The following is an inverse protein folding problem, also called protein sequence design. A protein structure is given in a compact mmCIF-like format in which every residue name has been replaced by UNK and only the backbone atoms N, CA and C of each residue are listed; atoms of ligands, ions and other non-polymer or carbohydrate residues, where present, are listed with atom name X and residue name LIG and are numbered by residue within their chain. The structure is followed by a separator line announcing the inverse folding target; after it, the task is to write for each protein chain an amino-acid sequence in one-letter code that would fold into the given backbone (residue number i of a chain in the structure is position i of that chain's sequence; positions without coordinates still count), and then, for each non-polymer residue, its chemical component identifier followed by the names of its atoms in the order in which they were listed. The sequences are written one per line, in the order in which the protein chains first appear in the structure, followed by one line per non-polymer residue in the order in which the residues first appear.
data_IF_600713845331
#
_entry.id   IF_600713845331
#
_cell.length_a   1.000
_cell.length_b   1.000
_cell.length_c   1.000
_cell.angle_alpha   90.00
_cell.angle_beta   90.00
_cell.angle_gamma   90.00
#
_symmetry.space_group_name_H-M   'P 1'
#
loop_
_entity.id
_entity.type
_entity.pdbx_description
1 polymer ?
#
# COMPACT_ATOMS: atom_id res chain seq x y z
N UNK A 1 17.48 -36.79 42.23
CA UNK A 1 17.32 -35.42 41.60
C UNK A 1 16.82 -35.59 40.10
N UNK A 2 16.28 -34.93 40.08
CA UNK A 2 15.65 -34.85 38.46
C UNK A 2 16.56 -33.34 38.14
N UNK A 3 16.76 -33.77 36.74
CA UNK A 3 17.73 -32.73 36.15
C UNK A 3 16.82 -32.14 35.11
N UNK A 4 16.66 -30.53 35.34
CA UNK A 4 15.75 -29.96 34.20
C UNK A 4 16.57 -29.51 32.94
N UNK A 5 16.63 -30.52 31.98
CA UNK A 5 17.11 -30.14 30.72
C UNK A 5 16.02 -29.15 30.20
N UNK A 6 16.62 -27.35 30.42
CA UNK A 6 16.34 -26.30 29.69
C UNK A 6 16.65 -26.81 28.29
N UNK A 7 15.89 -27.30 27.42
CA UNK A 7 15.89 -27.16 25.59
C UNK A 7 16.09 -25.63 25.09
N UNK A 8 17.24 -25.15 24.62
CA UNK A 8 16.96 -23.56 24.26
C UNK A 8 16.93 -23.41 22.67
N UNK A 9 16.02 -23.60 22.13
CA UNK A 9 15.25 -23.32 21.00
C UNK A 9 16.00 -21.96 20.60
N UNK A 10 17.01 -22.49 19.79
CA UNK A 10 17.49 -21.21 19.32
C UNK A 10 16.38 -20.87 17.94
N UNK A 11 15.81 -19.48 18.21
CA UNK A 11 15.39 -19.20 16.11
C UNK A 11 16.19 -18.55 15.97
N UNK A 12 16.95 -18.87 14.92
CA UNK A 12 17.25 -19.07 13.29
C UNK A 12 16.20 -17.41 12.88
N UNK A 13 16.07 -16.63 13.17
CA UNK A 13 16.20 -15.42 12.57
C UNK A 13 16.84 -15.15 10.90
N UNK A 14 16.42 -16.01 9.85
CA UNK A 14 17.25 -15.82 8.57
C UNK A 14 16.67 -14.28 8.00
N UNK A 15 17.88 -13.41 8.64
CA UNK A 15 17.84 -11.95 7.72
C UNK A 15 18.20 -12.25 6.09
N UNK A 16 17.19 -12.41 5.57
CA UNK A 16 16.90 -12.93 4.07
C UNK A 16 17.32 -11.02 3.24
N UNK A 17 18.41 -10.98 3.11
CA UNK A 17 18.99 -10.12 2.24
C UNK A 17 18.29 -9.90 0.78
N UNK A 18 17.33 -9.46 0.71
CA UNK A 18 15.74 -9.28 -0.17
C UNK A 18 15.33 -7.85 -0.01
N UNK A 19 15.48 -7.09 -0.64
CA UNK A 19 14.96 -5.66 -0.42
C UNK A 19 13.31 -5.58 -0.65
N UNK A 20 12.69 -6.11 0.26
CA UNK A 20 11.48 -6.09 0.79
C UNK A 20 11.19 -5.13 1.72
N UNK A 21 10.17 -4.78 1.83
CA UNK A 21 9.73 -3.68 2.76
C UNK A 21 9.17 -4.54 3.93
N UNK A 22 9.50 -4.46 5.10
CA UNK A 22 9.01 -4.92 6.05
C UNK A 22 7.79 -4.84 6.51
N UNK A 23 6.51 -5.18 6.43
CA UNK A 23 5.47 -5.18 6.91
C UNK A 23 5.40 -4.93 8.44
N UNK A 24 4.48 -3.44 8.74
CA UNK A 24 4.14 -3.19 10.07
C UNK A 24 2.97 -3.72 10.63
N UNK A 25 2.78 -4.38 12.28
CA UNK A 25 1.83 -4.69 12.81
C UNK A 25 0.91 -3.37 12.77
N UNK A 26 0.73 -2.33 13.22
CA UNK A 26 0.02 -1.21 12.86
C UNK A 26 -0.62 -1.07 11.55
N UNK A 27 -0.33 -1.58 10.60
CA UNK A 27 -0.88 -0.83 8.89
C UNK A 27 -1.59 -2.43 8.76
N UNK A 28 -2.66 -2.16 8.25
CA UNK A 28 -3.28 -3.43 7.42
C UNK A 28 -2.39 -3.13 5.09
N UNK A 29 -2.25 -4.45 4.95
CA UNK A 29 -1.72 -4.39 3.79
C UNK A 29 -2.71 -5.24 3.07
N UNK A 30 -2.46 -5.19 1.39
CA UNK A 30 -2.99 -6.02 0.26
C UNK A 30 -2.20 -6.69 -0.43
N UNK A 31 -2.49 -7.71 -1.26
CA UNK A 31 -1.77 -8.63 -1.92
C UNK A 31 -1.82 -7.47 -3.76
N UNK A 32 -1.13 -7.67 -4.91
CA UNK A 32 -1.26 -7.89 -5.92
C UNK A 32 -2.67 -8.05 -6.27
N UNK A 33 -2.21 -9.57 -5.68
CA UNK A 33 -3.61 -10.29 -6.84
C UNK A 33 -4.88 -9.89 -6.18
N UNK A 34 -4.86 -10.00 -5.00
CA UNK A 34 -6.46 -9.39 -4.20
C UNK A 34 -6.26 -7.95 -4.89
N UNK A 35 -5.63 -7.24 -5.02
CA UNK A 35 -5.85 -5.74 -5.75
C UNK A 35 -6.53 -5.94 -6.85
N UNK A 36 -6.02 -6.48 -7.77
CA UNK A 36 -6.61 -7.18 -9.31
C UNK A 36 -7.47 -7.34 -9.09
N UNK A 37 -8.25 -8.24 -8.37
CA UNK A 37 -9.25 -8.75 -7.79
C UNK A 37 -10.23 -7.62 -7.79
N UNK A 38 -10.03 -7.05 -6.97
CA UNK A 38 -10.96 -5.84 -7.06
C UNK A 38 -11.25 -4.88 -7.96
N UNK A 39 -10.04 -4.57 -8.78
CA UNK A 39 -10.29 -3.63 -9.89
C UNK A 39 -10.73 -4.37 -10.97
N UNK A 40 -10.88 -5.23 -10.56
CA UNK A 40 -11.93 -6.48 -11.82
C UNK A 40 -13.25 -6.73 -11.31
N UNK A 41 -13.62 -7.13 -10.07
CA UNK A 41 -14.81 -7.30 -10.22
C UNK A 41 -15.74 -6.50 -9.46
N UNK A 42 -14.73 -4.96 -8.41
CA UNK A 42 -15.59 -4.48 -7.80
C UNK A 42 -14.94 -2.87 -7.93
N UNK A 43 -15.04 -2.15 -9.05
CA UNK A 43 -14.22 -1.45 -9.27
C UNK A 43 -14.78 0.02 -8.40
N UNK A 44 -15.78 0.21 -8.45
CA UNK A 44 -16.62 0.83 -7.41
C UNK A 44 -16.92 0.81 -6.17
N UNK A 45 -16.13 -0.53 -5.68
CA UNK A 45 -16.05 -0.51 -4.07
C UNK A 45 -14.18 -0.68 -3.68
N UNK A 46 -13.45 -0.02 -4.63
CA UNK A 46 -12.04 0.02 -4.66
C UNK A 46 -11.74 1.52 -4.58
N UNK A 47 -10.93 2.42 -3.93
CA UNK A 47 -9.94 3.91 -4.31
C UNK A 47 -8.71 3.48 -4.28
N UNK A 48 -8.06 3.57 -5.19
CA UNK A 48 -6.58 3.19 -5.27
C UNK A 48 -6.31 4.93 -5.37
N UNK A 49 -5.69 4.97 -4.06
CA UNK A 49 -4.90 6.29 -3.73
C UNK A 49 -2.98 6.18 -4.26
N UNK A 50 -3.08 6.78 -5.57
CA UNK A 50 -1.64 6.66 -6.01
C UNK A 50 -0.87 7.77 -5.25
N UNK A 51 0.15 7.78 -4.65
CA UNK A 51 1.10 8.58 -4.80
C UNK A 51 2.41 8.87 -5.21
N UNK A 52 2.49 7.87 -6.07
CA UNK A 52 3.62 8.26 -6.64
C UNK A 52 4.44 9.69 -7.49
N UNK A 53 5.17 9.76 -7.79
CA UNK A 53 5.47 11.36 -8.17
C UNK A 53 4.88 11.22 -10.08
N UNK A 54 4.72 12.17 -10.34
CA UNK A 54 4.73 12.15 -11.60
C UNK A 54 4.71 11.44 -12.55
N UNK A 55 5.94 11.62 -12.95
CA UNK A 55 6.59 10.46 -14.05
C UNK A 55 6.48 9.07 -13.65
N UNK A 56 6.47 8.81 -12.61
CA UNK A 56 6.52 7.30 -12.25
C UNK A 56 5.11 6.99 -12.37
N UNK A 57 4.09 7.72 -11.86
CA UNK A 57 2.59 7.56 -12.44
C UNK A 57 2.78 7.50 -13.77
N UNK A 58 2.70 8.48 -14.74
CA UNK A 58 2.59 8.98 -16.28
C UNK A 58 3.10 7.43 -16.69
N UNK A 59 4.81 6.66 -16.58
CA UNK A 59 5.06 5.45 -16.80
C UNK A 59 4.13 4.23 -16.51
N UNK A 60 3.94 4.15 -15.22
CA UNK A 60 2.93 2.87 -15.26
C UNK A 60 2.10 3.02 -14.15
N UNK A 61 0.90 3.04 -13.80
CA UNK A 61 0.05 2.68 -12.90
C UNK A 61 -1.21 1.83 -13.22
N UNK A 62 -2.12 1.86 -11.67
CA UNK A 62 -3.20 0.75 -11.90
C UNK A 62 -4.87 1.68 -13.06
N UNK A 63 -5.18 1.06 -13.34
CA UNK A 63 -5.81 1.12 -13.93
C UNK A 63 -7.04 1.69 -12.48
N UNK A 64 -7.75 2.83 -13.11
CA UNK A 64 -8.32 3.73 -12.06
C UNK A 64 -7.88 4.37 -11.00
N UNK A 65 -6.37 4.02 -10.70
CA UNK A 65 -6.00 4.63 -9.71
C UNK A 65 -5.98 6.05 -9.63
N UNK A 66 -5.92 7.01 -8.50
CA UNK A 66 -6.02 8.35 -8.82
C UNK A 66 -4.63 9.15 -8.24
N UNK A 67 -4.26 9.57 -9.16
CA UNK A 67 -2.93 10.17 -9.51
C UNK A 67 -2.80 11.76 -7.83
N UNK A 68 -2.25 11.33 -7.43
CA UNK A 68 -1.92 12.44 -5.99
C UNK A 68 -0.81 13.20 -6.10
N UNK A 69 0.58 12.68 -6.38
CA UNK A 69 1.52 13.77 -6.55
C UNK A 69 2.32 14.08 -5.35
N UNK A 70 1.74 12.40 -4.01
CA UNK A 70 2.05 13.30 -3.03
C UNK A 70 3.02 12.83 -2.46
N UNK A 71 3.88 12.12 -2.77
CA UNK A 71 5.26 11.01 -1.79
C UNK A 71 5.75 12.18 -2.29
N UNK A 72 6.68 12.47 -1.01
CA UNK A 72 6.62 10.93 0.33
C UNK A 72 6.02 11.84 1.36
N UNK A 73 5.11 12.37 0.62
CA UNK A 73 4.13 12.98 2.05
C UNK A 73 4.60 13.86 3.48
N UNK A 74 5.57 13.98 3.14
CA UNK A 74 6.33 14.89 4.34
C UNK A 74 6.19 16.23 4.34
N UNK A 75 5.26 17.41 3.49
CA UNK A 75 5.09 18.47 3.72
C UNK A 75 3.58 18.86 3.95
N UNK A 76 3.28 20.10 4.13
CA UNK A 76 1.95 20.33 4.31
C UNK A 76 0.76 20.40 3.22
N UNK A 77 1.74 20.75 2.01
CA UNK A 77 1.50 20.75 0.68
C UNK A 77 1.13 19.58 -0.04
N UNK A 78 2.17 18.27 0.39
CA UNK A 78 1.97 16.99 -0.47
C UNK A 78 0.98 16.42 0.70
N UNK A 79 0.82 16.63 2.05
CA UNK A 79 -0.85 16.42 2.26
C UNK A 79 -1.85 16.77 2.14
N UNK A 80 -1.72 18.18 1.37
CA UNK A 80 -3.23 18.75 0.90
C UNK A 80 -3.43 18.22 0.00
N UNK A 81 -2.62 17.63 -0.95
CA UNK A 81 -2.64 17.13 -2.50
C UNK A 81 -3.84 15.52 -1.71
N UNK A 82 -3.06 14.91 -1.17
CA UNK A 82 -3.84 13.76 -0.69
C UNK A 82 -5.72 14.19 0.30
N UNK A 83 -5.65 15.05 0.72
CA UNK A 83 -6.90 15.67 1.09
C UNK A 83 -8.07 16.26 0.33
N UNK A 84 -7.54 16.39 -1.26
CA UNK A 84 -8.49 16.73 -1.82
C UNK A 84 -9.40 15.49 -2.69
N UNK A 85 -8.78 14.15 -2.36
CA UNK A 85 -9.86 13.02 -3.03
C UNK A 85 -10.84 12.72 -1.15
N UNK A 86 -11.06 13.11 -0.12
CA UNK A 86 -11.15 12.56 0.97
C UNK A 86 -12.58 13.06 0.48
N UNK A 87 -13.40 13.69 0.15
CA UNK A 87 -15.05 13.97 -0.19
C UNK A 87 -15.75 13.28 -0.92
N UNK A 88 -14.19 12.63 -1.82
CA UNK A 88 -15.14 11.35 -3.01
C UNK A 88 -14.90 10.22 -2.07
N UNK A 89 -14.21 9.77 -1.10
CA UNK A 89 -14.71 8.14 -0.10
C UNK A 89 -15.19 7.97 0.12
N UNK A 90 -16.16 6.85 0.09
CA UNK A 90 -17.32 6.69 0.80
C UNK A 90 -16.77 5.46 2.00
N UNK A 91 -17.71 5.13 3.17
CA UNK A 91 -17.31 4.44 4.05
C UNK A 91 -17.62 2.88 3.58
N UNK A 92 -18.27 2.19 2.51
CA UNK A 92 -18.00 1.10 2.37
C UNK A 92 -17.43 0.86 1.30
N UNK A 93 -16.21 1.78 1.00
CA UNK A 93 -15.12 1.71 0.10
C UNK A 93 -13.68 1.35 0.45
N UNK A 94 -12.98 0.47 0.30
CA UNK A 94 -11.74 -0.19 -0.10
C UNK A 94 -10.68 0.81 -0.11
N UNK A 95 -10.14 1.40 0.71
CA UNK A 95 -8.92 2.68 0.02
C UNK A 95 -7.55 1.98 0.57
N UNK A 96 -7.30 1.54 -1.06
CA UNK A 96 -5.19 0.83 -1.17
C UNK A 96 -4.67 2.06 -1.23
N UNK A 97 -3.65 2.24 -0.34
CA UNK A 97 -2.76 2.94 -0.58
C UNK A 97 -1.47 2.94 -1.59
N UNK A 98 -1.02 3.25 -2.69
CA UNK A 98 -0.30 2.75 -3.72
C UNK A 98 1.05 3.95 -3.80
N UNK A 99 2.19 3.27 -3.31
CA UNK A 99 3.46 4.17 -3.60
C UNK A 99 4.34 3.28 -4.60
N UNK A 100 5.82 4.14 -4.25
CA UNK A 100 6.95 3.84 -5.43
C UNK A 100 6.98 2.17 -4.98
N UNK A 101 7.29 1.89 -3.40
CA UNK A 101 7.52 0.42 -2.79
C UNK A 101 6.97 0.02 -1.57
N UNK A 102 6.19 0.93 -1.29
CA UNK A 102 4.99 -0.16 0.20
C UNK A 102 5.99 0.55 1.36
N UNK A 103 7.04 1.34 1.51
CA UNK A 103 7.70 1.69 2.43
C UNK A 103 7.40 3.15 3.35
N UNK A 104 7.96 3.97 3.87
CA UNK A 104 7.69 4.96 4.67
C UNK A 104 6.56 5.99 4.10
N UNK A 105 6.90 6.55 2.57
CA UNK A 105 5.47 7.47 1.77
C UNK A 105 4.43 6.85 1.99
N UNK A 106 3.84 5.62 1.79
CA UNK A 106 2.88 5.31 2.10
C UNK A 106 2.15 4.53 3.46
N UNK A 107 3.38 4.67 4.71
CA UNK A 107 3.21 4.77 6.03
C UNK A 107 2.41 6.16 6.42
N UNK A 108 3.04 7.17 5.69
CA UNK A 108 2.74 8.47 5.69
C UNK A 108 1.45 8.83 5.27
N UNK A 109 1.18 8.30 4.43
CA UNK A 109 0.13 8.34 3.65
C UNK A 109 -1.42 7.74 4.29
N UNK A 110 -1.08 6.79 4.87
CA UNK A 110 -1.94 6.12 5.95
C UNK A 110 -2.28 6.30 6.86
N UNK A 111 -1.56 6.98 7.54
CA UNK A 111 -1.34 7.88 9.07
C UNK A 111 -2.18 9.11 8.68
N UNK A 112 -2.30 9.72 7.69
CA UNK A 112 -2.86 10.88 6.94
C UNK A 112 -4.12 10.50 7.12
N UNK A 113 -4.40 9.72 6.20
CA UNK A 113 -5.78 9.21 5.75
C UNK A 113 -7.00 8.90 7.50
N UNK A 114 -5.92 7.88 7.93
CA UNK A 114 -6.59 7.14 9.42
C UNK A 114 -7.36 8.65 9.56
N UNK A 115 -6.08 9.80 10.24
CA UNK A 115 -6.19 10.68 10.80
C UNK A 115 -7.38 11.38 10.26
N UNK A 116 -7.66 11.69 9.04
CA UNK A 116 -8.58 12.25 8.52
C UNK A 116 -10.02 11.31 8.74
N UNK A 117 -10.03 10.83 8.88
CA UNK A 117 -11.56 10.10 8.83
C UNK A 117 -11.59 8.87 8.27
N UNK A 118 -10.77 8.23 7.47
CA UNK A 118 -11.01 6.62 6.61
C UNK A 118 -10.68 5.88 7.41
N UNK A 119 -12.04 4.84 7.61
CA UNK A 119 -12.30 3.93 8.36
C UNK A 119 -10.90 2.75 8.18
N UNK A 120 -9.96 2.48 9.49
CA UNK A 120 -9.51 1.63 9.42
C UNK A 120 -9.23 0.14 9.26
N UNK A 121 -10.77 -0.51 9.00
CA UNK A 121 -10.96 -1.45 8.73
C UNK A 121 -11.12 -1.49 7.23
N UNK A 122 -11.26 -0.35 6.10
CA UNK A 122 -11.03 -0.22 4.92
C UNK A 122 -9.80 0.28 4.25
N UNK A 123 -8.57 0.63 5.16
CA UNK A 123 -7.78 1.21 4.72
C UNK A 123 -6.77 0.47 4.57
N UNK A 124 -5.94 0.15 3.87
CA UNK A 124 -4.84 -0.65 3.10
C UNK A 124 -3.41 -0.45 2.58
N UNK A 125 -2.15 -0.86 2.51
CA UNK A 125 -1.58 -0.47 2.24
C UNK A 125 -1.11 -1.45 0.86
N UNK A 126 -0.79 -1.26 -0.74
CA UNK A 126 -0.39 -1.96 -1.67
C UNK A 126 1.08 -2.69 -0.92
N UNK A 127 1.17 -3.73 -0.68
CA UNK A 127 2.57 -4.85 -0.46
C UNK A 127 3.81 -4.58 -1.76
N UNK A 128 4.53 -4.16 -1.09
CA UNK A 128 6.09 -4.03 -2.20
C UNK A 128 5.59 -2.66 -2.74
N UNK A 129 4.46 -1.80 -2.53
CA UNK A 129 4.22 -0.65 -3.89
C UNK A 129 4.37 -0.83 -5.61
N UNK A 130 3.87 0.00 -6.41
CA UNK A 130 3.95 -0.19 -7.74
C UNK A 130 4.80 -0.73 -8.37
N UNK A 131 6.31 -0.76 -7.44
CA UNK A 131 7.69 -1.09 -8.56
C UNK A 131 7.60 -2.44 -7.90
N UNK A 132 7.38 -3.43 -7.38
CA UNK A 132 6.36 -4.67 -6.64
C UNK A 132 5.61 -5.28 -7.62
N UNK A 133 4.82 -4.64 -8.21
CA UNK A 133 3.97 -5.37 -9.27
C UNK A 133 4.29 -6.27 -10.12
N UNK A 134 3.86 -7.75 -10.05
CA UNK A 134 3.95 -8.79 -10.56
C UNK A 134 3.71 -8.48 -12.20
N UNK A 135 4.20 -7.70 -12.99
CA UNK A 135 3.85 -7.60 -14.33
C UNK A 135 3.20 -8.51 -15.04
N UNK A 136 4.92 -10.03 -15.04
CA UNK A 136 4.33 -10.86 -16.27
C UNK A 136 3.64 -11.60 -16.15
N UNK A 137 2.88 -11.43 -14.89
CA UNK A 137 1.88 -12.32 -13.69
C UNK A 137 0.65 -11.80 -14.03
N UNK A 138 0.36 -10.61 -14.08
CA UNK A 138 -0.91 -9.88 -13.48
C UNK A 138 -0.61 -8.36 -14.82
N UNK A 139 -0.88 -8.31 -16.03
CA UNK A 139 -0.84 -7.36 -16.68
C UNK A 139 -2.12 -6.37 -17.20
N UNK A 140 -3.32 -7.19 -17.01
CA UNK A 140 -4.25 -6.31 -17.34
C UNK A 140 -5.01 -5.38 -16.36
N UNK A 141 -4.00 -5.03 -15.70
CA UNK A 141 -5.14 -3.95 -14.75
C UNK A 141 -4.35 -3.08 -14.89
N UNK A 142 -3.24 -2.92 -15.23
CA UNK A 142 -1.99 -2.21 -15.62
C UNK A 142 -2.23 -0.97 -16.37
N UNK A 143 -2.18 0.20 -16.41
CA UNK A 143 -2.33 1.45 -17.27
C UNK A 143 -0.80 1.58 -17.78
N UNK A 144 -0.45 1.49 -18.98
CA UNK A 144 0.82 2.02 -19.24
C UNK A 144 1.00 3.55 -20.25
N UNK A 145 1.79 3.79 -19.99
CA UNK A 145 2.45 4.94 -21.62
C UNK A 145 3.01 4.84 -22.69
#
# INVERSE_FOLDING_TARGET
MKGILLSVLAVLVFVGCGGKVEQKAQYNYISAEETAKLIRENPSKVVLVDIQEKEDFEEEHLKGAISTYAYPVKTDEERARLAKLLPNIKDDQKVVVICPRGGGGADRAYDFLLKSGVKKENLVTLIDGQYGWPRDEIMDVLAVE
#
